data_IF_857294591717
#
_entry.id   IF_857294591717
#
_cell.length_a   1.000
_cell.length_b   1.000
_cell.length_c   1.000
_cell.angle_alpha   90.00
_cell.angle_beta   90.00
_cell.angle_gamma   90.00
#
_symmetry.space_group_name_H-M   'P 1'
#
loop_
_entity.id
_entity.type
_entity.pdbx_description
1 polymer ?
#
# COMPACT_ATOMS: atom_id res chain seq x y z
N UNK A 1 1.62 12.68 -11.03
CA UNK A 1 2.46 12.31 -10.02
C UNK A 1 2.84 12.79 -8.91
N UNK A 2 3.13 12.47 -7.39
CA UNK A 2 3.29 13.14 -6.53
C UNK A 2 3.70 12.40 -5.50
N UNK A 3 5.06 12.80 -4.77
CA UNK A 3 5.46 12.08 -3.24
C UNK A 3 4.29 12.24 -1.90
N UNK A 4 4.53 10.99 -1.59
CA UNK A 4 4.04 10.98 -0.01
C UNK A 4 4.69 9.95 0.65
N UNK A 5 4.78 10.45 2.44
CA UNK A 5 5.19 9.86 3.23
C UNK A 5 4.01 8.92 3.47
N UNK A 6 4.35 7.53 3.61
CA UNK A 6 3.47 6.24 3.55
C UNK A 6 3.74 5.56 5.13
N UNK A 7 3.01 4.86 5.63
CA UNK A 7 3.16 4.03 6.63
C UNK A 7 2.54 2.87 5.77
N UNK A 8 3.20 1.61 5.56
CA UNK A 8 2.90 0.18 4.98
C UNK A 8 3.40 -0.94 6.26
N UNK A 9 2.05 -1.51 6.34
CA UNK A 9 2.17 -2.72 6.74
C UNK A 9 1.26 -4.07 6.42
N UNK A 10 2.32 -5.14 6.53
CA UNK A 10 0.88 -6.56 5.74
C UNK A 10 -0.06 -6.87 6.45
N UNK A 11 -1.45 -6.30 6.59
CA UNK A 11 -2.35 -6.90 7.38
C UNK A 11 -2.71 -7.99 6.83
N UNK A 12 -2.73 -8.62 6.23
CA UNK A 12 -2.83 -9.86 5.70
C UNK A 12 -2.43 -10.99 6.31
N UNK A 13 -3.09 -11.79 7.39
CA UNK A 13 -2.60 -13.33 8.52
C UNK A 13 -1.74 -12.68 9.74
N UNK A 14 -1.78 -11.35 9.75
CA UNK A 14 -0.87 -10.83 10.66
C UNK A 14 -1.12 -9.47 11.65
N UNK A 15 -2.34 -8.98 11.26
CA UNK A 15 -3.44 -8.12 12.04
C UNK A 15 -2.60 -6.35 12.02
N UNK A 16 -2.29 -6.15 13.25
CA UNK A 16 -1.81 -5.60 13.71
C UNK A 16 -0.22 -5.41 14.12
N UNK A 17 0.25 -6.38 13.78
CA UNK A 17 1.64 -7.41 14.26
C UNK A 17 2.66 -7.78 12.84
N UNK A 18 1.89 -7.31 12.06
CA UNK A 18 2.75 -7.31 10.78
C UNK A 18 4.35 -6.48 10.70
N UNK A 19 4.96 -6.78 9.48
CA UNK A 19 6.21 -6.13 8.84
C UNK A 19 5.32 -4.80 8.46
N UNK A 20 6.28 -4.15 8.81
CA UNK A 20 5.77 -2.47 8.47
C UNK A 20 7.02 -2.06 8.00
N UNK A 21 6.68 -0.70 7.32
CA UNK A 21 7.93 0.11 7.08
C UNK A 21 7.43 1.68 6.70
N UNK A 22 8.09 2.83 7.21
CA UNK A 22 7.92 4.18 6.54
C UNK A 22 8.67 4.63 5.16
N UNK A 23 8.20 5.02 4.41
CA UNK A 23 8.58 5.22 3.37
C UNK A 23 8.24 6.80 2.40
N UNK A 24 8.60 7.32 1.01
CA UNK A 24 8.28 8.04 0.86
C UNK A 24 7.56 6.95 -0.70
N UNK A 25 6.52 7.58 -0.69
CA UNK A 25 5.94 6.87 -2.12
C UNK A 25 5.79 7.73 -3.32
N UNK A 26 5.75 7.30 -4.24
CA UNK A 26 5.44 7.88 -5.41
C UNK A 26 4.05 7.83 -5.79
N UNK A 27 2.99 8.56 -6.35
CA UNK A 27 1.69 8.08 -6.59
C UNK A 27 1.74 8.22 -8.16
N UNK A 28 0.58 6.88 -8.90
CA UNK A 28 0.36 7.12 -10.02
C UNK A 28 -0.24 8.20 -10.98
N UNK A 29 -0.50 8.85 -11.97
CA UNK A 29 -2.07 9.81 -12.73
C UNK A 29 -2.72 10.34 -11.67
N UNK A 30 -3.37 8.99 -11.61
CA UNK A 30 -4.78 8.53 -10.96
C UNK A 30 -4.79 8.87 -9.15
N UNK A 31 -3.61 8.81 -8.60
CA UNK A 31 -3.48 8.02 -7.61
C UNK A 31 -3.87 7.31 -6.88
N UNK A 32 -4.53 6.26 -7.61
CA UNK A 32 -4.79 4.65 -7.58
C UNK A 32 -4.27 3.77 -6.88
N UNK A 33 -2.79 3.96 -7.43
CA UNK A 33 -1.27 3.04 -6.81
C UNK A 33 -0.35 3.84 -6.77
N UNK A 34 -0.24 3.22 -5.35
CA UNK A 34 1.13 4.10 -4.57
C UNK A 34 2.52 2.80 -5.16
N UNK A 35 3.65 3.52 -4.66
CA UNK A 35 5.04 2.38 -5.17
C UNK A 35 5.81 2.82 -4.39
N UNK A 36 6.15 1.91 -3.31
CA UNK A 36 7.28 1.81 -2.30
C UNK A 36 7.57 0.69 -2.54
N UNK A 37 9.21 0.56 -2.08
CA UNK A 37 10.23 -0.05 -1.93
C UNK A 37 10.00 -1.37 -2.74
N UNK A 38 10.18 -1.08 -3.97
CA UNK A 38 10.18 -1.89 -5.11
C UNK A 38 8.81 -2.64 -5.57
N UNK A 39 7.53 -1.83 -4.75
CA UNK A 39 6.17 -2.88 -4.42
C UNK A 39 5.10 -2.05 -5.20
N UNK A 40 5.09 -2.66 -5.65
CA UNK A 40 3.35 -1.97 -6.74
C UNK A 40 1.83 -1.80 -5.73
N UNK A 41 1.50 -0.97 -4.75
CA UNK A 41 0.29 -1.28 -4.20
C UNK A 41 -1.06 -0.42 -4.66
N UNK A 42 -2.30 -1.10 -5.16
CA UNK A 42 -3.21 -0.88 -5.72
C UNK A 42 -4.26 -0.24 -4.88
N UNK A 43 -4.92 0.96 -4.60
CA UNK A 43 -6.10 0.66 -3.56
C UNK A 43 -7.17 0.07 -3.51
N UNK A 44 -7.89 -0.60 -2.51
CA UNK A 44 -8.89 -1.40 -2.26
C UNK A 44 -10.54 -0.42 -3.05
N UNK A 45 -9.83 0.93 -3.19
CA UNK A 45 -11.12 2.08 -3.07
C UNK A 45 -12.09 2.02 -1.82
N UNK A 46 -11.88 1.48 -0.70
CA UNK A 46 -12.43 1.45 0.50
C UNK A 46 -13.61 -0.25 0.50
N UNK A 47 -13.41 -0.88 -0.19
CA UNK A 47 -13.77 -2.39 -0.49
C UNK A 47 -13.32 -3.41 0.24
N UNK A 48 -11.80 -2.77 1.30
CA UNK A 48 -11.02 -3.42 1.79
C UNK A 48 -11.79 -3.59 3.19
N UNK A 49 -11.76 -4.59 3.79
CA UNK A 49 -11.92 -4.41 5.25
C UNK A 49 -11.00 -4.60 6.39
N UNK A 50 -10.08 -5.43 6.15
CA UNK A 50 -8.54 -4.89 6.95
C UNK A 50 -7.34 -4.04 6.24
N UNK A 51 -7.44 -3.89 5.09
CA UNK A 51 -6.31 -3.38 4.50
C UNK A 51 -6.81 -1.98 3.43
N UNK A 52 -6.13 -1.09 3.05
CA UNK A 52 -6.42 -0.57 2.22
C UNK A 52 -5.87 -0.22 0.82
N UNK A 53 -5.09 -0.84 0.58
CA UNK A 53 -4.17 -1.58 -0.51
C UNK A 53 -3.96 -2.49 -0.61
N UNK A 54 -3.49 -3.58 -1.62
CA UNK A 54 -2.98 -5.02 -1.69
C UNK A 54 -2.21 -4.74 -2.76
N UNK A 55 -0.83 -5.88 -2.50
CA UNK A 55 0.10 -5.70 -3.57
C UNK A 55 -0.56 -6.15 -4.83
N UNK A 56 0.00 -5.55 -6.16
CA UNK A 56 -0.61 -6.30 -7.43
C UNK A 56 0.12 -7.18 -7.60
N UNK A 57 1.41 -7.54 -6.77
CA UNK A 57 2.13 -8.90 -7.62
C UNK A 57 1.80 -10.02 -6.96
N UNK A 58 1.19 -10.08 -5.74
CA UNK A 58 0.78 -11.03 -4.75
C UNK A 58 -0.51 -11.30 -4.53
N UNK A 59 -1.36 -10.34 -4.77
CA UNK A 59 -3.06 -10.60 -4.26
C UNK A 59 -2.81 -9.92 -3.02
#
# INVERSE_FOLDING_TARGET
MSERLVYVELKSGQSNSGPAWISIATTSKTGATIYSNGKAFRSLKGSGFIANYFDIETG
#
